data_IF_787395295085
#
_entry.id   IF_787395295085
#
_cell.length_a   1.000
_cell.length_b   1.000
_cell.length_c   1.000
_cell.angle_alpha   90.00
_cell.angle_beta   90.00
_cell.angle_gamma   90.00
#
_symmetry.space_group_name_H-M   'P 1'
#
loop_
_entity.id
_entity.type
_entity.pdbx_description
1 polymer ?
#
# COMPACT_ATOMS: atom_id res chain seq x y z
N UNK A 1 12.77 11.27 0.18
CA UNK A 1 12.88 9.99 -0.54
C UNK A 1 12.12 8.94 0.97
N UNK A 2 11.22 8.55 0.39
CA UNK A 2 10.55 7.47 1.16
C UNK A 2 11.60 5.96 -0.16
N UNK A 3 11.97 5.32 0.54
CA UNK A 3 12.63 3.95 0.68
C UNK A 3 12.04 2.51 1.70
N UNK A 4 11.58 1.66 0.50
CA UNK A 4 10.85 0.48 0.87
C UNK A 4 12.21 -0.05 1.50
N UNK A 5 12.06 -0.76 2.83
CA UNK A 5 12.69 -1.66 3.30
C UNK A 5 12.85 -3.14 2.44
N UNK A 6 14.18 -3.44 2.20
CA UNK A 6 14.14 -4.88 1.57
C UNK A 6 14.36 -6.00 2.95
N UNK A 7 13.91 -7.29 2.33
CA UNK A 7 14.22 -8.28 3.39
C UNK A 7 15.10 -8.45 4.21
N UNK A 8 15.68 -9.30 4.97
CA UNK A 8 16.83 -10.02 5.20
C UNK A 8 17.23 -11.43 4.12
N UNK A 9 18.08 -10.65 3.77
CA UNK A 9 18.87 -12.12 2.56
C UNK A 9 19.33 -13.27 2.98
N UNK A 10 19.98 -13.06 4.81
CA UNK A 10 20.69 -14.26 5.11
C UNK A 10 19.71 -15.14 6.21
N UNK A 11 18.76 -14.56 6.72
CA UNK A 11 18.39 -15.32 7.76
C UNK A 11 17.02 -15.33 7.77
N UNK A 12 16.06 -15.94 8.60
CA UNK A 12 14.46 -15.91 8.42
C UNK A 12 14.46 -15.07 9.85
N UNK A 13 14.00 -13.85 9.68
CA UNK A 13 13.12 -12.91 10.93
C UNK A 13 11.57 -12.79 10.75
N UNK A 14 11.40 -12.41 11.65
CA UNK A 14 10.25 -11.91 12.28
C UNK A 14 9.53 -11.52 13.36
N UNK A 15 9.30 -10.85 13.41
CA UNK A 15 8.10 -10.01 14.43
C UNK A 15 6.67 -9.78 14.59
N UNK A 16 6.10 -9.67 15.76
CA UNK A 16 5.00 -9.70 15.96
C UNK A 16 4.66 -9.05 17.18
N UNK A 17 2.85 -8.20 16.76
CA UNK A 17 2.96 -7.08 18.31
C UNK A 17 1.49 -7.27 18.75
N UNK A 18 0.96 -7.99 19.41
CA UNK A 18 -0.32 -7.75 20.21
C UNK A 18 -0.82 -6.83 20.91
N UNK A 19 -1.26 -5.42 20.68
CA UNK A 19 -1.69 -4.40 21.30
C UNK A 19 -2.97 -4.90 21.83
N UNK A 20 -4.06 -3.36 22.47
CA UNK A 20 -5.43 -3.50 22.86
C UNK A 20 -6.09 -3.13 21.75
N UNK A 21 -5.60 -2.51 20.91
CA UNK A 21 -6.44 -2.18 19.57
C UNK A 21 -5.94 -2.33 18.52
N UNK A 22 -4.21 -3.01 18.25
CA UNK A 22 -3.68 -3.28 16.49
C UNK A 22 -3.09 -4.46 17.39
N UNK A 23 -3.00 -5.06 16.11
CA UNK A 23 -2.01 -6.40 16.05
C UNK A 23 -1.64 -6.01 14.83
N UNK A 24 0.10 -6.71 14.60
CA UNK A 24 1.19 -6.55 13.21
C UNK A 24 1.89 -7.65 13.35
N UNK A 25 2.09 -8.06 12.30
CA UNK A 25 3.07 -8.91 11.89
C UNK A 25 3.79 -9.08 10.81
N UNK A 26 5.12 -9.06 10.65
CA UNK A 26 5.91 -8.89 9.56
C UNK A 26 7.11 -10.19 9.84
N UNK A 27 7.28 -11.00 8.58
CA UNK A 27 8.12 -11.45 7.91
C UNK A 27 8.75 -11.44 7.24
N UNK A 28 10.30 -11.83 7.23
CA UNK A 28 11.21 -11.52 6.33
C UNK A 28 11.65 -12.99 6.09
N UNK A 29 11.67 -13.20 4.62
CA UNK A 29 11.99 -14.84 4.33
C UNK A 29 13.02 -14.63 3.14
N UNK A 30 14.31 -15.51 3.97
CA UNK A 30 15.10 -15.57 2.46
C UNK A 30 15.28 -16.60 1.79
N UNK A 31 14.39 -16.87 0.11
CA UNK A 31 14.24 -17.35 -0.45
C UNK A 31 15.57 -18.27 -1.16
N UNK A 32 16.55 -17.25 -1.42
CA UNK A 32 17.65 -17.69 -1.62
C UNK A 32 18.69 -16.65 -1.48
N UNK A 33 19.49 -17.31 -0.58
CA UNK A 33 20.23 -16.74 0.61
C UNK A 33 21.16 -15.89 -0.88
N UNK A 34 21.52 -14.87 0.13
CA UNK A 34 22.35 -13.67 -0.53
C UNK A 34 21.29 -12.62 -1.63
N UNK A 35 20.21 -13.57 -2.53
CA UNK A 35 19.68 -13.21 -3.76
C UNK A 35 18.47 -12.96 -3.43
N UNK A 36 17.65 -13.27 -3.03
CA UNK A 36 16.09 -13.48 -3.58
C UNK A 36 15.53 -13.45 -1.71
N UNK A 37 14.56 -11.90 -1.40
CA UNK A 37 14.31 -12.60 0.06
C UNK A 37 12.87 -11.95 -0.31
N UNK A 38 11.76 -12.01 0.50
CA UNK A 38 10.14 -11.84 0.50
C UNK A 38 10.32 -11.31 2.06
N UNK A 39 9.64 -9.84 1.77
CA UNK A 39 8.91 -9.35 3.28
C UNK A 39 7.40 -9.27 3.13
N UNK A 40 6.79 -10.19 4.45
CA UNK A 40 5.36 -9.93 4.36
C UNK A 40 5.21 -9.55 5.95
N UNK A 41 4.15 -8.30 5.30
CA UNK A 41 3.82 -7.59 6.50
C UNK A 41 1.84 -7.29 6.55
N UNK A 42 1.58 -7.56 8.02
CA UNK A 42 -0.07 -7.35 8.37
C UNK A 42 0.01 -6.54 9.20
N UNK A 43 -1.00 -5.72 9.44
CA UNK A 43 -1.50 -5.18 10.55
C UNK A 43 -3.15 -5.32 10.22
N UNK A 44 -3.47 -5.35 11.77
CA UNK A 44 -5.25 -5.03 11.60
C UNK A 44 -5.37 -4.11 12.75
N UNK A 45 -6.60 -3.93 12.91
CA UNK A 45 -7.52 -3.18 14.28
C UNK A 45 -9.08 -3.85 14.69
N UNK A 46 -9.14 -3.70 15.88
CA UNK A 46 -10.09 -3.72 16.31
C UNK A 46 -10.46 -3.24 17.56
N UNK A 47 -10.70 -2.13 17.54
CA UNK A 47 -11.38 -1.07 18.08
C UNK A 47 -13.00 -1.03 18.72
N UNK A 48 -13.36 -1.87 18.12
CA UNK A 48 -15.04 -1.64 18.20
C UNK A 48 -15.20 -2.06 19.93
N UNK A 49 -14.85 -2.93 20.38
CA UNK A 49 -14.72 -2.97 21.96
C UNK A 49 -14.57 -1.60 22.62
N UNK A 50 -13.80 -0.48 22.25
CA UNK A 50 -13.38 0.62 22.80
C UNK A 50 -14.51 1.46 22.82
N UNK A 51 -15.74 1.31 21.51
CA UNK A 51 -16.72 2.16 21.27
C UNK A 51 -17.57 1.84 21.84
N UNK A 52 -17.34 0.40 22.84
CA UNK A 52 -18.48 0.04 23.15
C UNK A 52 -18.41 0.60 24.76
N UNK A 53 -17.12 0.85 25.39
CA UNK A 53 -16.77 1.52 26.98
C UNK A 53 -17.21 2.86 27.02
N UNK A 54 -17.94 3.56 25.92
CA UNK A 54 -18.16 5.03 25.75
C UNK A 54 -19.56 5.06 26.07
N UNK A 55 -19.86 6.06 27.33
CA UNK A 55 -21.13 6.24 27.43
C UNK A 55 -22.34 6.44 26.45
N UNK A 56 -23.51 6.29 26.99
CA UNK A 56 -24.54 5.91 25.68
C UNK A 56 -24.91 7.24 25.34
N UNK A 57 -24.82 8.30 25.90
CA UNK A 57 -25.28 9.81 25.73
C UNK A 57 -24.13 10.43 24.34
N UNK A 58 -22.92 9.37 24.20
CA UNK A 58 -21.93 9.76 23.37
C UNK A 58 -22.43 10.00 22.33
N UNK A 59 -23.13 9.41 21.86
CA UNK A 59 -23.59 9.05 19.57
C UNK A 59 -22.56 8.08 19.35
N UNK A 60 -21.22 7.68 20.21
CA UNK A 60 -20.60 6.77 19.14
C UNK A 60 -20.39 5.64 20.25
N UNK A 61 -21.30 5.25 20.83
CA UNK A 61 -21.31 3.74 21.57
C UNK A 61 -21.01 2.81 20.61
N UNK A 62 -22.41 3.21 19.30
CA UNK A 62 -22.68 2.16 18.37
C UNK A 62 -21.32 2.26 17.33
N UNK A 63 -20.49 3.18 17.22
CA UNK A 63 -19.91 2.89 16.26
C UNK A 63 -18.81 1.98 16.03
N UNK A 64 -18.37 2.08 14.98
CA UNK A 64 -17.37 0.74 14.47
C UNK A 64 -16.16 1.21 13.48
N UNK A 65 -14.75 0.77 14.10
CA UNK A 65 -14.13 1.54 13.26
C UNK A 65 -12.76 -0.02 13.33
N UNK A 66 -12.43 0.04 11.77
CA UNK A 66 -11.57 -1.27 11.85
C UNK A 66 -10.73 -0.90 10.79
N UNK A 67 -9.60 -0.74 11.05
CA UNK A 67 -8.72 -1.52 9.57
C UNK A 67 -8.08 -2.24 9.40
N UNK A 68 -7.36 -3.08 8.38
CA UNK A 68 -6.78 -4.25 8.22
C UNK A 68 -5.47 -3.69 7.01
N UNK A 69 -4.43 -3.96 6.86
CA UNK A 69 -3.41 -3.74 5.77
C UNK A 69 -2.34 -4.75 5.20
N UNK A 70 -2.29 -5.28 4.41
CA UNK A 70 -1.76 -6.59 4.01
C UNK A 70 -0.39 -5.89 3.28
N UNK A 71 1.03 -6.25 3.19
CA UNK A 71 2.12 -5.59 2.30
C UNK A 71 3.33 -6.70 2.31
N UNK A 72 3.39 -7.20 0.70
CA UNK A 72 4.52 -7.52 0.22
C UNK A 72 5.99 -7.07 -0.41
N UNK A 73 6.73 -7.26 -0.11
CA UNK A 73 7.94 -6.98 -0.59
C UNK A 73 9.31 -8.01 -1.23
N UNK A 74 9.27 -8.42 -2.62
CA UNK A 74 9.55 -9.50 -3.40
C UNK A 74 11.24 -8.52 -3.57
N UNK A 75 12.43 -9.38 -3.50
CA UNK A 75 13.73 -8.23 -3.79
C UNK A 75 13.96 -9.39 -4.49
N UNK A 76 14.90 -9.50 -5.76
CA UNK A 76 15.63 -10.80 -6.47
C UNK A 76 17.11 -10.05 -6.84
N UNK A 77 18.19 -9.77 -6.70
CA UNK A 77 19.43 -9.58 -7.08
C UNK A 77 19.71 -10.57 -8.38
N UNK A 78 19.50 -10.28 -9.92
CA UNK A 78 19.63 -10.95 -10.79
C UNK A 78 21.31 -10.89 -10.53
N UNK A 79 22.02 -10.47 -10.75
CA UNK A 79 23.61 -10.37 -10.84
C UNK A 79 24.10 -8.73 -9.99
N UNK A 80 25.05 -8.68 -9.95
CA UNK A 80 25.67 -7.19 -9.87
C UNK A 80 25.26 -5.97 -10.26
N UNK A 81 24.81 -6.03 -11.43
CA UNK A 81 24.11 -4.82 -12.39
C UNK A 81 22.99 -4.72 -12.13
N UNK A 82 22.36 -5.81 -11.76
CA UNK A 82 20.73 -5.83 -11.88
C UNK A 82 19.89 -6.71 -10.57
N UNK A 83 19.12 -5.30 -10.25
CA UNK A 83 18.06 -5.71 -9.19
C UNK A 83 16.74 -5.47 -9.53
N UNK A 84 16.10 -6.87 -9.07
CA UNK A 84 14.13 -6.37 -9.28
C UNK A 84 13.82 -6.30 -7.85
N UNK A 85 13.25 -4.91 -8.00
CA UNK A 85 11.92 -5.68 -6.59
C UNK A 85 10.51 -5.13 -6.87
N UNK A 86 9.40 -5.48 -6.16
CA UNK A 86 7.93 -6.04 -6.92
C UNK A 86 7.68 -6.01 -5.44
N UNK A 87 6.92 -4.89 -5.14
CA UNK A 87 5.84 -4.35 -4.05
C UNK A 87 4.42 -4.22 -4.56
N UNK A 88 3.76 -5.41 -3.60
CA UNK A 88 1.99 -5.34 -3.65
C UNK A 88 1.89 -5.05 -1.95
N UNK A 89 0.78 -4.04 -2.30
CA UNK A 89 0.09 -3.59 -0.81
C UNK A 89 -1.47 -3.29 -1.52
N UNK A 90 -2.32 -3.54 0.03
CA UNK A 90 -3.47 -3.80 0.31
C UNK A 90 -4.26 -3.01 1.40
N UNK A 91 -4.89 -2.49 1.47
CA UNK A 91 -5.67 -1.70 2.53
C UNK A 91 -7.14 -1.52 2.74
N UNK A 92 -8.01 -2.35 3.72
CA UNK A 92 -9.31 -2.05 3.89
C UNK A 92 -9.57 -1.21 5.06
N UNK A 93 -10.14 -0.19 5.12
CA UNK A 93 -10.53 0.77 6.22
C UNK A 93 -12.08 0.71 6.77
N UNK A 94 -12.77 1.01 7.54
CA UNK A 94 -14.08 0.88 7.36
C UNK A 94 -14.34 1.46 8.64
N UNK A 95 -15.15 2.65 8.85
CA UNK A 95 -15.65 3.20 10.04
C UNK A 95 -17.56 3.50 9.81
N UNK A 96 -17.72 2.97 11.20
CA UNK A 96 -19.68 3.52 10.88
C UNK A 96 -19.28 4.38 12.14
N UNK A 97 -20.51 5.21 12.48
CA UNK A 97 -20.75 6.61 13.26
C UNK A 97 -21.80 5.64 14.38
N UNK A 98 -22.91 5.15 13.30
CA UNK A 98 -23.89 4.08 13.67
C UNK A 98 -24.56 3.10 12.76
N UNK A 99 -25.52 2.30 12.95
CA UNK A 99 -25.80 1.16 11.88
C UNK A 99 -26.37 1.82 10.59
N UNK A 100 -27.03 3.32 10.34
CA UNK A 100 -27.49 3.81 9.41
C UNK A 100 -26.15 4.50 8.43
N UNK A 101 -25.30 5.14 8.97
CA UNK A 101 -24.23 5.69 8.09
C UNK A 101 -22.97 4.65 8.21
N UNK A 102 -21.96 4.46 6.94
CA UNK A 102 -21.23 3.45 6.85
C UNK A 102 -20.34 4.27 6.17
N UNK A 103 -19.02 4.09 5.81
CA UNK A 103 -18.20 3.92 5.18
C UNK A 103 -16.99 3.15 5.08
N UNK A 104 -16.65 2.81 3.98
CA UNK A 104 -15.41 1.71 3.74
C UNK A 104 -14.53 2.48 2.47
N UNK A 105 -13.27 2.34 2.82
CA UNK A 105 -12.17 3.13 1.87
C UNK A 105 -10.78 1.50 1.52
N UNK A 106 -10.76 1.48 0.06
CA UNK A 106 -9.67 0.33 -0.46
C UNK A 106 -9.14 0.99 -0.75
N UNK A 107 -7.41 0.35 -0.85
CA UNK A 107 -6.28 0.61 -1.48
C UNK A 107 -5.92 -0.20 -1.87
N UNK A 108 -5.46 -0.56 -3.11
CA UNK A 108 -4.21 -1.57 -3.39
C UNK A 108 -3.26 -0.44 -4.65
N UNK A 109 -2.40 -1.22 -4.00
CA UNK A 109 -1.27 -0.88 -4.75
C UNK A 109 -0.25 -2.17 -5.59
N UNK A 110 0.31 -2.17 -6.69
CA UNK A 110 1.10 -3.05 -7.15
C UNK A 110 2.44 -2.31 -8.11
N UNK A 111 3.81 -2.61 -7.85
CA UNK A 111 4.47 -1.91 -8.52
C UNK A 111 5.73 -2.58 -8.99
N UNK A 112 7.03 -2.55 -9.43
CA UNK A 112 7.85 -3.55 -10.19
C UNK A 112 9.29 -2.16 -10.10
N UNK A 113 10.13 -2.78 -9.96
CA UNK A 113 11.29 -1.84 -10.16
C UNK A 113 12.44 -2.15 -10.64
N UNK A 114 13.09 -1.96 -11.65
CA UNK A 114 14.40 -2.86 -11.84
C UNK A 114 15.07 -1.66 -11.85
N UNK A 115 16.64 -1.71 -11.13
CA UNK A 115 18.08 -0.98 -11.00
C UNK A 115 18.59 -2.02 -12.16
N UNK A 116 19.35 -1.07 -13.06
CA UNK A 116 20.27 -1.78 -13.75
C UNK A 116 21.77 -0.75 -14.15
N UNK A 117 22.85 -1.56 -13.97
CA UNK A 117 24.09 -0.47 -14.25
C UNK A 117 24.65 -0.98 -15.79
N UNK A 118 23.92 0.10 -16.90
CA UNK A 118 24.81 -0.25 -18.13
C UNK A 118 26.17 -0.34 -18.45
N UNK A 119 26.42 0.79 -16.97
CA UNK A 119 27.76 0.91 -17.33
C UNK A 119 28.73 1.60 -16.12
N UNK A 120 29.97 1.62 -16.08
CA UNK A 120 30.48 2.26 -14.92
C UNK A 120 29.72 3.62 -14.23
N UNK A 121 29.37 4.35 -15.47
CA UNK A 121 28.64 5.85 -15.41
C UNK A 121 27.49 5.98 -15.81
N UNK A 122 26.72 4.66 -15.90
CA UNK A 122 25.46 5.18 -16.22
C UNK A 122 24.71 3.81 -15.34
N UNK A 123 23.69 4.53 -14.56
CA UNK A 123 22.55 3.51 -14.19
C UNK A 123 21.42 4.06 -14.23
N UNK A 124 20.42 3.10 -14.70
CA UNK A 124 19.35 3.35 -15.09
C UNK A 124 17.83 2.55 -13.62
N UNK A 125 16.85 3.15 -13.71
CA UNK A 125 15.68 2.81 -12.90
C UNK A 125 14.47 2.89 -13.93
N UNK A 126 14.62 1.36 -13.83
CA UNK A 126 12.45 1.39 -14.58
C UNK A 126 12.03 1.03 -13.42
N UNK A 127 10.85 1.96 -13.12
CA UNK A 127 9.43 1.30 -12.53
C UNK A 127 7.96 1.59 -13.63
N UNK A 128 7.22 0.81 -12.74
CA UNK A 128 6.33 0.56 -13.40
C UNK A 128 4.78 0.06 -12.40
N UNK A 129 3.65 0.60 -12.04
CA UNK A 129 2.86 0.32 -11.32
C UNK A 129 1.43 0.76 -11.37
N UNK A 130 0.83 -0.14 -10.59
CA UNK A 130 -0.71 0.43 -10.69
C UNK A 130 -1.52 0.16 -9.36
N UNK A 131 -2.41 1.47 -9.34
CA UNK A 131 -2.68 2.01 -8.09
C UNK A 131 -4.55 1.76 -8.14
N UNK A 132 -5.17 1.33 -7.40
CA UNK A 132 -6.55 1.67 -6.91
C UNK A 132 -6.72 1.68 -5.78
N UNK A 133 -8.03 2.89 -5.79
CA UNK A 133 -8.50 2.92 -4.80
C UNK A 133 -10.10 3.52 -4.71
N UNK A 134 -10.90 2.74 -3.89
CA UNK A 134 -12.34 3.01 -4.05
C UNK A 134 -12.61 3.56 -2.43
N UNK A 135 -13.77 4.21 -2.87
CA UNK A 135 -14.60 4.90 -1.56
C UNK A 135 -15.83 4.88 -1.38
N UNK A 136 -16.52 4.08 -0.61
CA UNK A 136 -18.33 3.58 -0.35
C UNK A 136 -18.15 4.63 0.87
N UNK A 137 -19.67 4.71 0.71
CA UNK A 137 -20.86 5.76 1.59
C UNK A 137 -22.06 5.02 1.53
N UNK A 138 -22.36 4.00 2.50
CA UNK A 138 -23.32 3.42 2.79
C UNK A 138 -24.76 4.60 3.60
N UNK A 139 -25.64 4.86 3.29
CA UNK A 139 -26.41 6.10 3.87
C UNK A 139 -27.99 5.03 3.93
N UNK A 140 -28.97 4.71 5.22
CA UNK A 140 -29.84 4.39 5.93
C UNK A 140 -30.77 4.87 6.44
N UNK A 141 -31.12 6.32 6.06
CA UNK A 141 -31.83 6.73 6.90
C UNK A 141 -33.41 6.21 7.25
N UNK A 142 -34.04 5.65 6.40
CA UNK A 142 -35.17 4.70 6.21
C UNK A 142 -35.06 3.96 5.34
N UNK A 143 -35.52 2.90 5.50
CA UNK A 143 -35.75 1.61 4.18
C UNK A 143 -36.05 2.27 3.31
N UNK A 144 -36.80 3.06 2.71
CA UNK A 144 -37.21 3.38 1.58
C UNK A 144 -36.51 4.95 0.98
N UNK A 145 -35.51 4.91 2.01
CA UNK A 145 -34.53 6.44 1.76
C UNK A 145 -32.92 5.89 1.41
N UNK A 146 -32.64 4.44 1.68
CA UNK A 146 -31.36 3.71 1.28
C UNK A 146 -30.73 4.66 0.07
N UNK A 147 -29.27 4.98 0.35
CA UNK A 147 -28.33 5.71 -0.80
C UNK A 147 -27.37 5.08 -0.75
N UNK A 148 -26.35 4.91 -1.88
CA UNK A 148 -24.70 4.57 -1.50
C UNK A 148 -24.15 5.22 -2.56
N UNK A 149 -23.44 6.10 -1.81
CA UNK A 149 -22.06 6.67 -2.87
C UNK A 149 -21.41 5.97 -2.99
N UNK A 150 -20.58 6.26 -4.04
CA UNK A 150 -18.99 5.29 -4.45
C UNK A 150 -18.44 6.32 -5.29
N UNK A 151 -17.15 5.81 -5.78
CA UNK A 151 -16.46 6.34 -6.52
C UNK A 151 -15.22 5.80 -6.58
N UNK A 152 -14.16 5.64 -7.66
CA UNK A 152 -12.79 4.97 -7.74
C UNK A 152 -11.98 5.17 -8.72
N UNK A 153 -10.88 5.61 -8.11
CA UNK A 153 -9.75 5.96 -9.15
C UNK A 153 -8.84 4.76 -9.55
N UNK A 154 -8.32 4.20 -10.63
CA UNK A 154 -7.23 3.72 -11.03
C UNK A 154 -6.46 4.18 -11.93
N UNK A 155 -5.24 4.88 -11.21
CA UNK A 155 -3.99 5.18 -12.11
C UNK A 155 -2.90 3.89 -12.41
N UNK A 156 -2.19 3.64 -13.85
CA UNK A 156 -0.85 3.19 -14.19
C UNK A 156 -0.15 3.93 -14.32
N UNK A 157 0.69 3.56 -14.10
CA UNK A 157 2.48 4.54 -14.05
C UNK A 157 3.62 3.78 -14.44
N UNK A 158 4.42 4.68 -15.07
CA UNK A 158 5.44 3.87 -15.80
C UNK A 158 6.61 5.25 -15.92
N UNK A 159 7.44 5.03 -15.31
CA UNK A 159 8.88 5.83 -14.60
C UNK A 159 9.90 5.44 -15.64
N UNK A 160 11.06 6.01 -16.21
CA UNK A 160 12.04 5.33 -16.32
C UNK A 160 13.19 7.05 -15.97
N UNK A 161 14.30 6.48 -15.36
CA UNK A 161 15.43 7.31 -14.63
C UNK A 161 16.89 7.07 -14.79
N UNK A 162 17.67 8.10 -15.28
CA UNK A 162 18.70 7.99 -15.53
C UNK A 162 19.89 8.97 -14.46
N UNK A 163 20.77 7.44 -14.05
CA UNK A 163 21.88 8.59 -13.02
C UNK A 163 23.06 8.41 -14.43
N UNK A 164 23.71 9.65 -14.72
CA UNK A 164 24.80 9.21 -15.56
C UNK A 164 25.76 10.60 -14.72
N UNK A 165 27.28 9.53 -13.99
CA UNK A 165 28.19 10.11 -14.04
C UNK A 165 28.71 11.22 -14.98
N UNK A 166 28.98 12.04 -15.07
CA UNK A 166 29.93 12.81 -16.25
C UNK A 166 31.48 13.02 -15.77
N UNK A 167 31.71 12.91 -14.51
CA UNK A 167 33.16 12.79 -13.85
C UNK A 167 32.78 12.50 -12.16
N UNK A 168 33.78 12.75 -11.79
CA UNK A 168 34.38 12.36 -10.18
C UNK A 168 33.64 13.69 -9.92
N UNK A 169 33.27 14.90 -10.20
CA UNK A 169 32.65 15.81 -9.30
C UNK A 169 31.13 16.45 -9.92
N UNK A 170 30.64 15.21 -10.82
CA UNK A 170 29.27 15.87 -11.74
C UNK A 170 28.43 15.02 -11.98
N UNK A 171 27.15 14.52 -11.51
CA UNK A 171 26.00 13.57 -11.59
C UNK A 171 25.29 14.74 -12.65
N UNK A 172 24.77 13.67 -13.62
CA UNK A 172 23.15 14.22 -14.25
C UNK A 172 22.20 13.03 -14.18
N UNK A 173 21.15 13.63 -13.29
CA UNK A 173 20.09 12.71 -13.34
C UNK A 173 18.88 13.47 -14.63
N UNK A 174 18.21 12.53 -14.93
CA UNK A 174 17.55 12.36 -16.31
C UNK A 174 16.56 11.45 -16.74
N UNK A 175 14.90 12.01 -16.82
CA UNK A 175 14.03 10.67 -16.95
C UNK A 175 13.16 11.38 -17.67
N UNK A 176 11.81 10.45 -17.66
CA UNK A 176 10.56 10.61 -18.19
C UNK A 176 9.62 9.57 -17.23
N UNK A 177 8.02 10.09 -16.97
CA UNK A 177 7.29 9.09 -16.43
C UNK A 177 5.74 9.62 -17.25
N UNK A 178 5.15 8.79 -17.20
CA UNK A 178 3.89 9.18 -18.13
C UNK A 178 2.86 8.10 -16.91
N UNK A 179 1.28 8.78 -17.10
CA UNK A 179 0.69 7.87 -15.77
C UNK A 179 -0.63 8.12 -16.50
N UNK A 180 -1.64 7.05 -16.48
CA UNK A 180 -2.64 7.34 -16.88
C UNK A 180 -4.17 6.99 -15.59
N UNK A 181 -4.73 8.15 -15.98
CA UNK A 181 -5.83 7.83 -14.78
C UNK A 181 -7.14 7.31 -15.58
N UNK A 182 -8.01 6.82 -14.95
CA UNK A 182 -9.22 6.51 -14.94
C UNK A 182 -9.65 6.14 -13.94
N UNK A 183 -10.91 7.43 -13.67
CA UNK A 183 -11.87 8.37 -12.68
C UNK A 183 -12.75 8.07 -12.79
N UNK A 184 -13.55 7.15 -11.97
CA UNK A 184 -15.06 7.58 -11.57
C UNK A 184 -15.62 8.06 -10.86
N UNK A 185 -15.83 9.00 -11.21
CA UNK A 185 -16.17 10.29 -10.40
C UNK A 185 -17.36 10.22 -9.37
N UNK A 186 -18.31 9.16 -9.29
CA UNK A 186 -19.27 8.55 -8.37
C UNK A 186 -20.46 7.74 -9.22
N UNK A 187 -20.94 7.38 -8.26
CA UNK A 187 -22.13 6.76 -8.67
C UNK A 187 -22.78 6.77 -7.10
N UNK A 188 -24.24 7.09 -7.46
CA UNK A 188 -25.49 7.60 -6.62
C UNK A 188 -26.50 6.60 -7.13
N UNK A 189 -26.71 5.74 -5.91
CA UNK A 189 -27.95 4.65 -5.89
C UNK A 189 -28.95 4.74 -5.05
N UNK A 190 -30.00 4.75 -5.43
CA UNK A 190 -30.70 5.11 -4.28
C UNK A 190 -31.53 3.83 -3.69
#
# INVERSE_FOLDING_TARGET
>A
NITSKEANKEKFTGSAGIGLVTSKLNLEIPIIKEKTSLLLSGRTTYSDWIMKTLPNKSGYRDGKAGFYDLGAVFSHTVNERNKLNVYGYYSHDRFAFNDNEKYAYNNMNFSANWRTVFAEKLTGNFSFGYDHYDYRNDETVEEASAARLSFAINQWFGKADFLYQAGNSHAVNFGLMSQLYNVNSGTYEP
#
